data_IF_766030149344
#
_entry.id   IF_766030149344
#
_cell.length_a   1.000
_cell.length_b   1.000
_cell.length_c   1.000
_cell.angle_alpha   90.00
_cell.angle_beta   90.00
_cell.angle_gamma   90.00
#
_symmetry.space_group_name_H-M   'P 1'
#
loop_
_entity.id
_entity.type
_entity.pdbx_description
1 polymer ?
#
# COMPACT_ATOMS: atom_id res chain seq x y z
N UNK A 1 -3.73 -1.55 -46.83
CA UNK A 1 -2.56 -0.96 -46.42
C UNK A 1 -2.60 -0.35 -45.18
N UNK A 2 -3.44 0.90 -45.07
CA UNK A 2 -3.67 1.69 -43.88
C UNK A 2 -3.76 0.84 -42.32
N UNK A 3 -4.55 -0.19 -42.51
CA UNK A 3 -4.94 -0.79 -41.40
C UNK A 3 -4.56 -0.66 -40.36
N UNK A 4 -3.31 -1.34 -40.59
CA UNK A 4 -1.68 -1.73 -39.79
C UNK A 4 -1.77 -0.49 -38.92
N UNK A 5 -1.80 0.80 -39.29
CA UNK A 5 -1.40 2.08 -38.11
C UNK A 5 -2.41 1.93 -37.46
N UNK A 6 -3.82 1.95 -37.67
CA UNK A 6 -4.85 2.10 -36.55
C UNK A 6 -4.28 1.16 -35.30
N UNK A 7 -4.19 -0.01 -35.90
CA UNK A 7 -3.56 -0.97 -34.83
C UNK A 7 -2.74 -0.94 -33.95
N UNK A 8 -1.60 -0.13 -34.26
CA UNK A 8 -0.43 0.10 -33.51
C UNK A 8 -0.83 1.05 -32.90
N UNK A 9 -1.76 1.63 -33.21
CA UNK A 9 -2.05 2.98 -32.29
C UNK A 9 -2.86 2.56 -31.27
N UNK A 10 -3.69 2.23 -31.50
CA UNK A 10 -4.77 1.35 -30.76
C UNK A 10 -3.83 0.81 -29.47
N UNK A 11 -2.94 -0.34 -29.73
CA UNK A 11 -2.13 -0.88 -28.56
C UNK A 11 -1.43 0.15 -28.16
N UNK A 12 -0.81 0.96 -28.61
CA UNK A 12 0.08 1.61 -27.92
C UNK A 12 -1.07 2.43 -26.50
N UNK A 13 -2.00 2.88 -27.19
CA UNK A 13 -3.31 3.71 -26.06
C UNK A 13 -3.54 2.98 -25.18
N UNK A 14 -3.53 1.52 -25.34
CA UNK A 14 -3.46 0.53 -24.14
C UNK A 14 -2.67 0.50 -23.28
N UNK A 15 -1.68 0.63 -23.63
CA UNK A 15 -0.22 0.30 -22.82
C UNK A 15 -0.27 1.37 -21.97
N UNK A 16 -0.56 2.32 -22.00
CA UNK A 16 -0.69 3.49 -20.88
C UNK A 16 -1.44 3.49 -19.90
N UNK A 17 -2.58 3.49 -19.73
CA UNK A 17 -3.54 2.91 -18.62
C UNK A 17 -2.96 1.90 -17.69
N UNK A 18 -2.40 1.31 -17.72
CA UNK A 18 -1.54 -0.32 -17.63
C UNK A 18 -0.51 0.34 -16.33
N UNK A 19 0.23 1.62 -17.04
CA UNK A 19 1.50 1.73 -16.07
C UNK A 19 0.56 3.06 -15.01
N UNK A 20 -0.16 3.47 -14.82
CA UNK A 20 -1.07 4.49 -14.02
C UNK A 20 -2.08 3.57 -12.99
N UNK A 21 -1.99 2.15 -13.01
CA UNK A 21 -2.75 1.55 -12.16
C UNK A 21 -1.66 0.43 -10.79
N UNK A 22 -0.72 0.59 -10.97
CA UNK A 22 0.22 -0.13 -10.19
C UNK A 22 0.16 0.28 -8.98
N UNK A 23 0.10 1.44 -8.78
CA UNK A 23 -0.16 1.94 -6.90
C UNK A 23 -1.55 1.36 -6.57
N UNK A 24 -3.05 1.56 -7.39
CA UNK A 24 -3.89 1.30 -6.71
C UNK A 24 -4.29 -0.10 -6.56
N UNK A 25 -3.45 -0.63 -7.54
CA UNK A 25 -2.99 -2.41 -6.89
C UNK A 25 -2.40 -2.46 -5.70
N UNK A 26 -1.82 -1.87 -5.58
CA UNK A 26 -1.03 -1.98 -4.23
C UNK A 26 -1.78 -1.49 -2.87
N UNK A 27 -2.78 -0.46 -3.36
CA UNK A 27 -3.14 -0.07 -2.33
C UNK A 27 -4.34 -1.20 -1.96
N UNK A 28 -4.79 -1.89 -3.10
CA UNK A 28 -6.12 -3.02 -2.75
C UNK A 28 -5.37 -4.16 -1.78
N UNK A 29 -4.10 -4.20 -2.30
CA UNK A 29 -3.20 -5.28 -1.79
C UNK A 29 -3.12 -5.29 -0.63
N UNK A 30 -3.21 -4.29 0.23
CA UNK A 30 -2.77 -3.61 1.80
C UNK A 30 -4.27 -3.94 2.40
N UNK A 31 -5.22 -3.43 1.83
CA UNK A 31 -6.56 -3.63 2.16
C UNK A 31 -7.35 -5.11 2.25
N UNK A 32 -6.88 -5.75 1.30
CA UNK A 32 -6.77 -7.11 1.28
C UNK A 32 -6.37 -7.85 2.80
N UNK A 33 -4.77 -7.31 2.60
CA UNK A 33 -4.13 -8.00 3.90
C UNK A 33 -4.38 -8.16 5.07
N UNK A 34 -4.78 -6.83 5.33
CA UNK A 34 -5.37 -6.11 6.63
C UNK A 34 -6.63 -6.62 6.88
N UNK A 35 -7.57 -7.10 5.73
CA UNK A 35 -9.15 -7.25 5.95
C UNK A 35 -8.54 -9.19 6.26
N UNK A 36 -7.83 -9.56 5.76
CA UNK A 36 -8.10 -11.32 5.54
C UNK A 36 -6.95 -11.61 7.00
N UNK A 37 -6.19 -10.23 7.94
CA UNK A 37 -5.78 -11.11 8.56
C UNK A 37 -4.14 -11.58 8.53
N UNK A 38 -3.73 -11.19 7.06
CA UNK A 38 -2.38 -12.30 6.76
C UNK A 38 -2.04 -10.89 6.24
N UNK A 39 -0.31 -10.96 6.67
CA UNK A 39 0.54 -10.02 6.00
C UNK A 39 1.22 -10.83 5.35
N UNK A 40 1.19 -11.87 4.66
CA UNK A 40 2.07 -12.55 4.03
C UNK A 40 1.81 -11.35 2.44
N UNK A 41 0.86 -11.15 1.93
CA UNK A 41 0.93 -10.44 0.75
C UNK A 41 1.73 -9.09 0.96
N UNK A 42 1.66 -8.64 1.72
CA UNK A 42 2.33 -7.46 1.87
C UNK A 42 4.30 -7.21 1.71
N UNK A 43 4.83 -8.46 1.58
CA UNK A 43 6.21 -8.81 1.53
C UNK A 43 6.50 -7.73 0.45
N UNK A 44 5.87 -8.51 -0.31
CA UNK A 44 6.20 -7.92 -2.15
C UNK A 44 5.99 -6.07 -2.65
N UNK A 45 5.50 -5.87 -1.40
CA UNK A 45 5.67 -4.43 -1.65
C UNK A 45 6.22 -3.59 -0.51
N UNK A 46 7.15 -4.31 0.48
CA UNK A 46 7.96 -3.52 1.19
C UNK A 46 9.31 -3.58 0.56
N UNK A 47 10.38 -2.66 0.52
CA UNK A 47 11.55 -2.29 0.76
C UNK A 47 12.55 -3.29 2.07
N UNK A 48 13.65 -3.44 1.61
CA UNK A 48 14.63 -4.38 2.13
C UNK A 48 14.69 -3.38 3.76
N UNK A 49 14.89 -2.33 3.90
CA UNK A 49 14.62 -1.43 4.92
C UNK A 49 13.23 -0.60 4.92
N UNK A 50 12.44 -0.66 6.22
CA UNK A 50 11.57 0.59 6.28
C UNK A 50 11.43 0.95 7.71
N UNK A 51 10.55 1.93 7.18
CA UNK A 51 10.44 2.89 8.65
C UNK A 51 9.11 2.61 9.19
N UNK A 52 9.09 1.66 10.25
CA UNK A 52 7.50 1.66 10.54
C UNK A 52 7.19 2.14 12.12
N UNK A 53 5.97 2.86 12.07
CA UNK A 53 5.30 2.62 13.58
C UNK A 53 3.86 2.59 13.65
N UNK A 54 3.55 2.09 14.57
CA UNK A 54 2.64 1.14 15.08
C UNK A 54 1.73 1.84 16.39
N UNK A 55 0.89 2.57 16.58
CA UNK A 55 0.53 3.39 18.07
C UNK A 55 1.30 4.23 18.36
N UNK A 56 2.42 4.73 17.87
CA UNK A 56 3.46 5.67 18.73
C UNK A 56 4.80 5.28 18.68
N UNK A 57 4.99 3.92 18.13
CA UNK A 57 5.95 3.17 18.51
C UNK A 57 6.77 3.12 16.99
N UNK A 58 7.73 4.19 16.90
CA UNK A 58 9.02 4.11 15.48
C UNK A 58 10.21 3.11 15.78
N UNK A 59 10.22 2.59 14.34
CA UNK A 59 11.58 1.83 14.45
C UNK A 59 11.85 1.82 13.31
N UNK A 60 13.02 2.14 12.61
CA UNK A 60 13.67 2.08 10.95
C UNK A 60 14.22 0.40 11.02
N UNK A 61 13.69 -0.65 10.56
CA UNK A 61 14.17 -2.11 10.22
C UNK A 61 14.05 -2.88 9.02
N UNK A 62 14.58 -3.92 9.09
CA UNK A 62 14.27 -4.60 8.21
C UNK A 62 12.69 -5.38 8.09
N UNK A 63 12.85 -5.60 6.75
CA UNK A 63 11.38 -5.74 6.37
C UNK A 63 10.41 -6.99 6.80
N UNK A 64 11.00 -7.81 7.48
CA UNK A 64 10.48 -8.91 8.44
C UNK A 64 10.10 -9.03 9.33
N UNK A 65 11.23 -7.82 10.17
CA UNK A 65 10.81 -7.49 11.64
C UNK A 65 9.06 -6.93 11.32
N UNK A 66 9.22 -5.85 10.45
CA UNK A 66 8.31 -4.67 9.87
C UNK A 66 6.92 -5.70 9.94
N UNK A 67 7.01 -6.60 8.88
CA UNK A 67 5.51 -7.42 8.98
C UNK A 67 5.49 -8.14 10.49
N UNK A 68 6.19 -8.33 11.46
CA UNK A 68 5.86 -9.16 12.14
C UNK A 68 5.30 -8.46 13.56
N UNK A 69 5.71 -6.88 12.98
CA UNK A 69 5.05 -6.17 14.27
C UNK A 69 3.47 -5.57 13.24
N UNK A 70 3.18 -5.65 12.24
CA UNK A 70 2.05 -5.13 11.17
C UNK A 70 1.34 -6.65 11.87
N UNK A 71 1.71 -7.91 11.81
CA UNK A 71 1.06 -8.88 12.16
C UNK A 71 0.56 -8.96 13.56
N UNK A 72 0.91 -8.82 14.13
CA UNK A 72 0.41 -8.40 15.92
C UNK A 72 -0.74 -7.37 15.88
N UNK A 73 -0.20 -6.46 15.35
CA UNK A 73 -1.33 -5.39 15.18
C UNK A 73 -2.66 -5.85 14.89
N UNK A 74 -2.53 -6.59 13.39
CA UNK A 74 -3.96 -7.26 12.65
C UNK A 74 -4.35 -8.21 13.15
N UNK A 75 -3.42 -9.15 14.50
CA UNK A 75 -4.12 -10.27 14.93
C UNK A 75 -4.86 -9.68 15.99
N UNK A 76 -4.24 -8.52 17.09
CA UNK A 76 -5.05 -8.31 18.09
C UNK A 76 -6.02 -7.28 17.79
N UNK A 77 -6.14 -6.83 16.34
CA UNK A 77 -7.39 -5.80 15.42
C UNK A 77 -7.94 -6.05 14.43
N UNK A 78 -8.77 -7.49 15.19
CA UNK A 78 -9.36 -7.69 13.12
C UNK A 78 -9.90 -6.52 12.88
N UNK A 79 -10.10 -6.34 11.29
CA UNK A 79 -10.49 -5.12 10.78
C UNK A 79 -12.03 -6.01 10.16
N UNK A 80 -12.86 -4.77 10.27
CA UNK A 80 -14.09 -5.15 9.67
C UNK A 80 -14.40 -4.41 8.59
N UNK A 81 -13.23 -3.38 8.15
CA UNK A 81 -13.63 -2.39 7.30
C UNK A 81 -12.44 -2.01 6.41
N UNK A 82 -12.23 -2.19 5.80
CA UNK A 82 -10.87 -1.01 5.18
C UNK A 82 -11.16 -0.29 3.90
N UNK A 83 -10.98 1.16 3.76
CA UNK A 83 -11.12 2.14 2.68
C UNK A 83 -9.61 3.23 2.35
N UNK A 84 -9.59 3.59 1.87
CA UNK A 84 -8.75 4.49 0.96
C UNK A 84 -9.18 5.75 0.97
N UNK A 85 -9.25 6.32 2.09
CA UNK A 85 -9.20 7.74 2.61
C UNK A 85 -8.73 8.85 1.12
N UNK A 86 -7.34 8.39 0.85
CA UNK A 86 -6.99 9.49 0.49
C UNK A 86 -5.15 8.88 -0.42
N UNK A 87 -4.94 9.49 -1.26
CA UNK A 87 -3.80 9.02 -2.05
C UNK A 87 -3.25 10.32 -2.90
N UNK A 88 -1.94 10.02 -3.03
CA UNK A 88 -1.75 11.52 -3.52
C UNK A 88 0.14 10.81 -4.36
N UNK A 89 0.69 11.55 -5.28
CA UNK A 89 1.79 11.35 -6.10
C UNK A 89 2.59 12.78 -6.02
N UNK A 90 4.03 12.20 -6.03
CA UNK A 90 4.89 13.01 -6.50
C UNK A 90 6.12 12.23 -7.16
N UNK A 91 6.53 13.15 -7.78
CA UNK A 91 7.93 12.90 -8.80
C UNK A 91 8.53 10.95 -8.39
N UNK A 92 8.83 10.72 -7.67
CA UNK A 92 9.48 9.44 -7.26
C UNK A 92 8.66 8.59 -5.95
N UNK A 93 7.70 9.36 -5.75
CA UNK A 93 6.95 9.02 -4.41
C UNK A 93 5.50 8.99 -4.45
N UNK A 94 4.90 8.17 -3.97
CA UNK A 94 3.21 8.06 -3.79
C UNK A 94 2.94 7.54 -2.07
N UNK A 95 1.88 8.39 -1.80
CA UNK A 95 1.39 7.91 -0.46
C UNK A 95 -0.14 7.35 -0.42
N UNK A 96 -0.67 6.48 0.05
CA UNK A 96 -1.95 6.17 0.52
C UNK A 96 -2.19 6.70 1.76
N UNK A 97 -3.37 7.26 2.33
CA UNK A 97 -4.30 6.98 3.68
C UNK A 97 -5.26 6.53 3.62
N UNK A 98 -5.33 5.21 4.15
CA UNK A 98 -6.14 3.91 4.65
C UNK A 98 -6.95 4.26 5.92
N UNK A 99 -8.35 3.86 5.76
CA UNK A 99 -8.76 4.13 7.23
C UNK A 99 -9.52 2.73 7.58
N UNK A 100 -8.94 1.94 8.56
CA UNK A 100 -9.39 0.65 9.03
C UNK A 100 -10.19 0.86 10.35
N UNK A 101 -11.40 0.02 9.87
CA UNK A 101 -12.35 -0.14 11.81
C UNK A 101 -11.93 -1.22 12.31
N UNK A 102 -11.86 -1.85 13.47
CA UNK A 102 -12.22 -2.70 14.23
C UNK A 102 -13.05 -2.16 15.49
N UNK A 103 -13.77 -3.58 15.47
CA UNK A 103 -14.45 -3.29 17.21
C UNK A 103 -14.72 -2.14 17.79
N UNK A 104 -15.40 -1.08 16.77
CA UNK A 104 -15.93 0.13 17.49
C UNK A 104 -14.37 1.08 17.09
N UNK A 105 -13.60 0.76 17.39
CA UNK A 105 -11.76 1.77 17.05
C UNK A 105 -11.95 2.21 15.55
N UNK A 106 -10.93 3.04 15.30
CA UNK A 106 -10.60 4.09 13.87
C UNK A 106 -9.32 3.71 14.07
N UNK A 107 -8.51 3.57 12.69
CA UNK A 107 -7.13 3.70 13.08
C UNK A 107 -7.31 4.31 11.40
N UNK A 108 -6.47 5.07 11.05
CA UNK A 108 -5.43 5.56 10.03
C UNK A 108 -4.17 5.05 9.36
N UNK A 109 -4.18 4.17 8.59
CA UNK A 109 -3.01 3.79 7.74
C UNK A 109 -2.37 4.40 7.12
N UNK A 110 -1.24 4.76 6.75
CA UNK A 110 -0.24 6.03 5.91
C UNK A 110 0.27 5.15 5.33
N UNK A 111 0.95 5.21 4.20
CA UNK A 111 2.15 4.31 3.44
C UNK A 111 2.55 4.87 2.67
N UNK A 112 4.00 5.68 2.29
CA UNK A 112 4.52 6.03 1.63
C UNK A 112 5.17 4.90 0.86
N UNK A 113 5.00 4.80 -0.76
CA UNK A 113 6.13 4.41 -1.77
C UNK A 113 7.37 5.25 -2.35
N UNK A 114 8.06 4.91 -2.74
CA UNK A 114 8.96 5.63 -3.85
C UNK A 114 9.53 4.31 -4.95
N UNK A 115 9.79 5.17 -5.66
CA UNK A 115 10.54 4.24 -6.94
C UNK A 115 12.03 3.74 -6.58
N UNK A 116 12.04 2.20 -6.67
CA UNK A 116 13.15 1.54 -6.71
C UNK A 116 13.24 0.39 -7.50
N UNK A 117 14.20 0.57 -8.75
CA UNK A 117 14.49 -0.49 -10.42
C UNK A 117 12.91 -0.68 -10.29
N UNK A 118 12.58 0.85 -10.75
CA UNK A 118 11.09 0.60 -11.36
C UNK A 118 9.96 -0.29 -10.89
N UNK A 119 10.16 -0.54 -9.30
CA UNK A 119 8.84 -1.05 -8.57
C UNK A 119 8.42 0.16 -7.27
N UNK A 120 7.30 0.62 -7.03
CA UNK A 120 6.95 1.16 -6.24
C UNK A 120 6.99 0.52 -4.85
N UNK A 121 8.38 0.61 -4.16
CA UNK A 121 8.16 0.08 -2.62
C UNK A 121 8.11 0.86 -1.34
N UNK A 122 7.47 0.44 -0.40
CA UNK A 122 6.66 0.49 0.80
C UNK A 122 8.19 1.21 1.51
N UNK A 123 8.40 2.03 2.20
CA UNK A 123 9.32 3.11 2.90
C UNK A 123 8.89 3.27 3.80
N UNK A 124 7.79 3.72 4.46
CA UNK A 124 7.34 3.96 5.38
C UNK A 124 6.13 3.43 5.75
N UNK A 125 5.48 3.01 6.68
CA UNK A 125 4.01 2.44 6.98
C UNK A 125 3.71 3.07 8.67
N UNK A 126 2.95 3.16 8.84
CA UNK A 126 2.43 3.78 10.13
C UNK A 126 0.80 3.82 10.24
N UNK A 127 0.93 3.40 11.63
CA UNK A 127 -0.51 3.55 11.89
C UNK A 127 -1.03 3.76 13.35
N UNK A 128 -2.21 4.76 12.94
CA UNK A 128 -1.98 5.52 14.26
C UNK A 128 -3.86 5.15 15.04
N UNK A 129 -4.15 5.50 15.98
CA UNK A 129 -5.66 5.40 16.68
C UNK A 129 -6.20 6.62 16.73
N UNK A 130 -7.26 6.87 15.66
CA UNK A 130 -8.05 8.01 15.44
C UNK A 130 -9.41 7.70 15.75
N UNK A 131 -9.57 6.94 17.15
CA UNK A 131 -11.14 6.89 17.38
C UNK A 131 -11.04 8.40 18.11
N UNK A 132 -12.36 8.59 18.08
CA UNK A 132 -13.38 9.38 18.79
C UNK A 132 -13.85 9.01 19.76
#
# INVERSE_FOLDING_TARGET
MKPYIKHILFVLLLAIPMLANATEQSVKQICSSITAGNVDGLETLFDSQVEISILGESVVCGREYALERIADFVGSNPSSACKVSHHGKRENSSFCIITIKSSGRSYRLYALFRAVSNKQLIQQFRIDDVTE
#
